data_IF_661198740900
#
_entry.id   IF_661198740900
#
_cell.length_a   1.000
_cell.length_b   1.000
_cell.length_c   1.000
_cell.angle_alpha   90.00
_cell.angle_beta   90.00
_cell.angle_gamma   90.00
#
_symmetry.space_group_name_H-M   'P 1'
#
loop_
_entity.id
_entity.type
_entity.pdbx_description
1 polymer ?
#
# COMPACT_ATOMS: atom_id res chain seq x y z
N UNK A 1 -14.93 -2.09 1.47
CA UNK A 1 -16.19 -2.99 0.97
C UNK A 1 -17.68 -1.99 0.85
N UNK A 2 -17.48 -1.43 -0.47
CA UNK A 2 -18.27 -0.53 -1.28
C UNK A 2 -19.55 -1.73 -1.92
N UNK A 3 -19.03 -2.73 -2.26
CA UNK A 3 -19.05 -3.72 -3.19
C UNK A 3 -20.27 -4.68 -2.39
N UNK A 4 -20.55 -4.36 -1.17
CA UNK A 4 -21.51 -5.18 -0.56
C UNK A 4 -23.31 -5.18 -0.36
N UNK A 5 -23.50 -3.76 -1.14
CA UNK A 5 -25.10 -3.08 -1.71
C UNK A 5 -25.54 -3.77 -2.73
N UNK A 6 -24.82 -4.41 -3.73
CA UNK A 6 -24.82 -3.85 -5.20
C UNK A 6 -25.17 -5.73 -5.70
N UNK A 7 -24.94 -6.72 -4.68
CA UNK A 7 -25.16 -8.20 -5.19
C UNK A 7 -24.44 -8.76 -6.10
N UNK A 8 -23.24 -7.63 -6.58
CA UNK A 8 -22.27 -8.07 -7.43
C UNK A 8 -21.06 -8.35 -6.69
N UNK A 9 -20.48 -10.28 -7.28
CA UNK A 9 -19.36 -10.51 -6.81
C UNK A 9 -18.50 -9.99 -6.50
N UNK A 10 -17.85 -10.06 -4.98
CA UNK A 10 -16.56 -9.44 -4.74
C UNK A 10 -15.48 -10.11 -5.49
N UNK A 11 -14.62 -9.00 -5.57
CA UNK A 11 -13.32 -9.15 -6.36
C UNK A 11 -11.94 -9.91 -5.23
N UNK A 12 -11.38 -10.65 -6.08
CA UNK A 12 -10.51 -11.26 -5.15
C UNK A 12 -9.17 -10.63 -5.31
N UNK A 13 -9.05 -10.40 -4.19
CA UNK A 13 -7.99 -9.77 -4.31
C UNK A 13 -6.76 -9.68 -4.65
N UNK A 14 -6.00 -11.17 -3.84
CA UNK A 14 -4.93 -11.84 -4.36
C UNK A 14 -4.71 -12.08 -6.20
N UNK A 15 -6.17 -12.35 -6.69
CA UNK A 15 -6.10 -12.49 -8.21
C UNK A 15 -6.11 -10.95 -8.80
N UNK A 16 -6.50 -9.81 -8.46
CA UNK A 16 -6.19 -8.55 -9.16
C UNK A 16 -4.47 -8.19 -8.76
N UNK A 17 -4.25 -8.44 -7.65
CA UNK A 17 -2.68 -8.17 -7.62
C UNK A 17 -1.75 -9.33 -8.73
N UNK A 18 -2.09 -10.67 -8.83
CA UNK A 18 -1.49 -11.55 -10.04
C UNK A 18 -1.35 -10.75 -11.31
N UNK A 19 -2.48 -10.21 -11.90
CA UNK A 19 -3.14 -9.65 -12.79
C UNK A 19 -2.55 -8.20 -13.15
N UNK A 20 -2.26 -7.18 -12.29
CA UNK A 20 -1.50 -6.34 -12.40
C UNK A 20 -0.20 -6.65 -12.32
N UNK A 21 0.60 -7.63 -11.67
CA UNK A 21 1.99 -8.08 -11.84
C UNK A 21 2.24 -8.57 -13.57
N UNK A 22 1.15 -9.33 -13.94
CA UNK A 22 1.41 -9.64 -15.54
C UNK A 22 1.34 -8.54 -16.42
N UNK A 23 0.36 -7.66 -16.13
CA UNK A 23 0.41 -6.59 -16.91
C UNK A 23 1.78 -5.73 -16.94
N UNK A 24 2.35 -5.50 -15.47
CA UNK A 24 3.44 -4.41 -15.12
C UNK A 24 4.54 -5.54 -16.02
N UNK A 25 4.54 -6.69 -15.62
CA UNK A 25 6.05 -7.94 -16.64
C UNK A 25 5.66 -7.34 -18.15
N UNK A 26 4.24 -7.64 -18.58
CA UNK A 26 3.84 -7.46 -20.25
C UNK A 26 4.59 -5.99 -20.54
N UNK A 27 4.19 -4.50 -19.80
CA UNK A 27 4.38 -3.17 -20.34
C UNK A 27 5.94 -3.40 -19.86
N UNK A 28 6.82 -3.91 -18.77
CA UNK A 28 8.48 -3.84 -19.08
C UNK A 28 8.97 -4.80 -19.88
N UNK A 29 8.56 -5.78 -20.29
CA UNK A 29 9.44 -6.28 -21.17
C UNK A 29 9.02 -5.38 -22.84
N UNK A 30 7.97 -5.18 -23.07
CA UNK A 30 7.53 -4.48 -24.32
C UNK A 30 8.67 -3.28 -23.55
N UNK A 31 8.58 -1.83 -23.12
CA UNK A 31 9.46 -1.37 -22.93
C UNK A 31 10.55 -1.71 -23.25
N UNK A 32 11.57 -3.15 -22.77
CA UNK A 32 12.86 -3.19 -22.86
C UNK A 32 13.16 -3.03 -24.50
N UNK A 33 12.36 -4.00 -24.89
CA UNK A 33 12.33 -4.60 -26.37
C UNK A 33 12.87 -3.25 -27.28
N UNK A 34 11.46 -2.45 -27.02
CA UNK A 34 11.72 -0.90 -27.15
C UNK A 34 12.91 -0.11 -26.97
N UNK A 35 13.62 -0.03 -25.91
CA UNK A 35 14.76 0.29 -25.32
C UNK A 35 16.00 -0.29 -26.45
N UNK A 36 15.90 -1.60 -26.52
CA UNK A 36 17.11 -2.41 -26.98
C UNK A 36 17.27 -2.68 -28.80
N UNK A 37 15.62 -1.83 -28.54
CA UNK A 37 15.56 -1.82 -30.67
C UNK A 37 15.08 -3.21 -31.51
N UNK A 38 15.63 -4.52 -30.21
CA UNK A 38 15.31 -5.94 -30.37
C UNK A 38 14.54 -7.01 -30.19
N UNK A 39 13.66 -7.47 -29.84
CA UNK A 39 13.24 -8.12 -29.00
C UNK A 39 13.93 -9.08 -28.46
N UNK A 40 14.75 -9.96 -29.46
CA UNK A 40 15.98 -10.67 -29.23
C UNK A 40 16.67 -10.56 -27.87
N UNK A 41 17.35 -9.37 -28.59
CA UNK A 41 18.62 -8.33 -27.47
C UNK A 41 17.54 -7.62 -25.96
N UNK A 42 16.31 -7.68 -26.00
CA UNK A 42 16.19 -7.66 -24.99
C UNK A 42 15.71 -8.67 -23.85
N UNK A 43 15.30 -9.63 -24.56
CA UNK A 43 14.66 -11.14 -23.96
C UNK A 43 16.08 -12.11 -23.50
N UNK A 44 17.15 -11.96 -24.60
CA UNK A 44 18.66 -12.14 -23.82
C UNK A 44 19.00 -11.79 -23.23
N UNK A 45 19.32 -10.14 -23.05
CA UNK A 45 19.52 -9.15 -21.53
C UNK A 45 18.71 -9.64 -20.20
N UNK A 46 17.53 -10.06 -20.28
CA UNK A 46 16.20 -10.60 -19.52
C UNK A 46 16.94 -11.58 -19.17
N UNK A 47 17.08 -12.72 -19.90
CA UNK A 47 17.51 -13.98 -19.24
C UNK A 47 19.42 -14.06 -18.53
N UNK A 48 20.66 -13.11 -19.20
CA UNK A 48 21.57 -13.06 -18.68
C UNK A 48 21.54 -12.62 -17.48
N UNK A 49 20.92 -11.40 -16.86
CA UNK A 49 20.78 -10.42 -15.80
C UNK A 49 20.13 -11.09 -14.93
N UNK A 50 18.92 -12.22 -15.09
CA UNK A 50 18.02 -12.74 -13.71
C UNK A 50 18.47 -13.57 -13.40
N UNK A 51 19.05 -14.83 -14.97
CA UNK A 51 19.67 -16.50 -14.71
C UNK A 51 21.21 -16.25 -14.52
N UNK A 52 21.91 -15.43 -14.77
CA UNK A 52 23.62 -15.61 -14.16
C UNK A 52 23.39 -15.23 -13.50
N UNK A 53 23.06 -13.81 -13.19
CA UNK A 53 23.17 -13.16 -12.10
C UNK A 53 22.18 -12.84 -11.05
N UNK A 54 21.61 -14.03 -10.81
CA UNK A 54 20.49 -14.09 -9.50
C UNK A 54 20.87 -13.83 -8.42
N UNK A 55 21.92 -13.58 -7.95
CA UNK A 55 22.15 -13.14 -6.42
C UNK A 55 21.89 -11.31 -6.46
N UNK A 56 21.87 -10.83 -7.61
CA UNK A 56 21.65 -9.50 -7.58
C UNK A 56 20.02 -9.03 -7.66
N UNK A 57 19.37 -10.64 -8.77
CA UNK A 57 17.85 -10.06 -8.59
C UNK A 57 17.67 -10.72 -6.86
N UNK A 58 18.11 -11.61 -6.07
CA UNK A 58 18.02 -11.69 -4.99
C UNK A 58 17.65 -10.44 -3.83
N UNK A 59 18.63 -9.69 -4.04
CA UNK A 59 18.60 -8.41 -3.38
C UNK A 59 17.17 -7.50 -3.57
N UNK A 60 16.55 -7.90 -4.70
CA UNK A 60 15.32 -7.54 -4.92
C UNK A 60 14.15 -7.93 -3.95
N UNK A 61 14.19 -9.06 -3.29
CA UNK A 61 13.24 -9.79 -2.18
C UNK A 61 13.88 -9.13 -0.90
N UNK A 62 14.12 -8.23 -0.60
CA UNK A 62 14.45 -7.67 0.48
C UNK A 62 13.20 -6.64 0.31
N UNK A 63 13.43 -4.97 -0.47
CA UNK A 63 12.31 -4.57 -0.52
C UNK A 63 11.12 -5.59 -0.61
N UNK A 64 10.89 -6.43 -1.11
CA UNK A 64 9.45 -7.21 -1.47
C UNK A 64 9.15 -7.87 -0.10
N UNK A 65 10.19 -8.56 1.00
CA UNK A 65 10.32 -8.74 2.58
C UNK A 65 9.50 -7.72 3.37
N UNK A 66 10.21 -6.38 2.80
CA UNK A 66 9.59 -5.49 3.73
C UNK A 66 8.00 -4.76 3.55
N UNK A 67 7.92 -5.18 2.10
CA UNK A 67 6.68 -4.70 2.08
C UNK A 67 5.31 -5.43 1.79
N UNK A 68 6.01 -6.77 2.23
CA UNK A 68 4.80 -7.87 3.18
C UNK A 68 4.54 -7.74 4.33
N UNK A 69 5.61 -7.01 5.00
CA UNK A 69 5.76 -6.64 6.35
C UNK A 69 4.76 -5.43 6.96
N UNK A 70 4.86 -4.23 5.82
CA UNK A 70 4.40 -3.40 5.84
C UNK A 70 3.01 -3.32 5.69
N UNK A 71 2.44 -4.00 4.79
CA UNK A 71 1.05 -4.67 4.03
C UNK A 71 0.57 -5.29 5.23
N UNK A 72 0.71 -6.37 5.93
CA UNK A 72 0.30 -6.84 7.52
C UNK A 72 -0.16 -5.95 8.61
N UNK A 73 1.14 -4.93 8.56
CA UNK A 73 1.43 -3.74 9.84
C UNK A 73 0.13 -2.75 9.10
N UNK A 74 -0.04 -2.48 8.16
CA UNK A 74 -1.20 -1.66 7.85
C UNK A 74 -2.20 -2.21 8.36
N UNK A 75 -2.99 -3.63 7.73
CA UNK A 75 -4.33 -4.22 7.99
C UNK A 75 -4.12 -4.07 9.58
N UNK A 76 -3.23 -4.17 10.46
CA UNK A 76 -3.12 -4.39 12.12
C UNK A 76 -3.37 -2.60 12.44
N UNK A 77 -3.35 -1.74 11.62
CA UNK A 77 -3.27 -0.09 11.49
C UNK A 77 -4.26 -0.18 11.26
N UNK A 78 -5.26 -0.61 10.32
CA UNK A 78 -7.05 -0.34 9.65
C UNK A 78 -7.67 -0.67 10.31
N UNK A 79 -7.26 -2.13 11.40
CA UNK A 79 -8.30 -2.51 12.47
C UNK A 79 -8.54 -1.65 13.69
N UNK A 80 -7.50 -1.23 14.31
CA UNK A 80 -7.44 -0.17 15.40
C UNK A 80 -7.43 0.90 15.43
N UNK A 81 -7.26 1.85 13.85
CA UNK A 81 -7.19 3.36 14.01
C UNK A 81 -8.38 3.40 12.35
N UNK A 82 -9.69 3.54 13.08
CA UNK A 82 -10.92 3.55 12.57
C UNK A 82 -10.61 3.97 11.00
N UNK A 83 -11.25 3.16 9.93
CA UNK A 83 -11.50 4.05 8.59
C UNK A 83 -12.18 5.01 8.50
N UNK A 84 -11.75 6.05 9.19
CA UNK A 84 -13.23 7.71 9.32
C UNK A 84 -13.77 7.41 8.37
N UNK A 85 -14.06 7.54 7.26
CA UNK A 85 -15.00 7.68 6.33
C UNK A 85 -16.07 7.15 6.10
N UNK A 86 -16.07 5.76 6.73
CA UNK A 86 -17.76 5.30 6.76
C UNK A 86 -18.67 5.11 7.87
N UNK A 87 -17.93 5.58 9.40
CA UNK A 87 -18.59 5.31 10.89
C UNK A 87 -19.05 6.90 10.83
N UNK A 88 -18.37 7.82 10.73
CA UNK A 88 -18.58 9.18 10.59
C UNK A 88 -19.89 9.60 9.57
N UNK A 89 -20.10 9.01 8.19
CA UNK A 89 -21.14 8.92 7.27
C UNK A 89 -22.26 8.55 7.73
N UNK A 90 -21.65 7.52 8.64
CA UNK A 90 -23.48 6.76 9.41
C UNK A 90 -24.18 7.70 10.79
N UNK A 91 -22.67 8.06 11.16
CA UNK A 91 -23.77 9.04 11.85
C UNK A 91 -24.05 10.54 11.92
N UNK A 92 -23.78 11.02 10.63
CA UNK A 92 -23.87 11.94 10.14
C UNK A 92 -25.63 11.70 9.48
N UNK A 93 -25.77 10.55 8.77
CA UNK A 93 -27.03 10.11 7.91
C UNK A 93 -27.82 10.03 9.02
N UNK A 94 -27.21 9.13 10.38
CA UNK A 94 -28.52 8.70 11.15
C UNK A 94 -29.03 9.96 11.85
N UNK A 95 -28.23 11.50 12.22
CA UNK A 95 -28.64 12.44 12.81
C UNK A 95 -29.63 13.13 11.71
N UNK A 96 -29.57 13.32 10.70
CA UNK A 96 -30.56 13.50 9.78
C UNK A 96 -31.39 13.14 9.54
N UNK A 97 -31.64 11.88 9.25
CA UNK A 97 -33.02 10.59 9.59
C UNK A 97 -33.47 10.88 10.94
N UNK A 98 -33.10 11.24 12.05
CA UNK A 98 -33.23 11.42 13.23
C UNK A 98 -34.39 12.56 13.37
N UNK A 99 -33.68 13.85 13.00
CA UNK A 99 -34.10 15.19 12.56
C UNK A 99 -35.75 14.96 11.65
N UNK A 100 -34.98 14.05 10.64
CA UNK A 100 -36.72 14.14 9.51
C UNK A 100 -37.45 13.07 10.22
N UNK A 101 -37.50 12.22 11.12
CA UNK A 101 -38.15 11.79 11.82
C UNK A 101 -38.74 12.34 12.76
N UNK A 102 -38.17 13.30 13.36
CA UNK A 102 -39.15 14.26 14.74
C UNK A 102 -39.44 14.81 14.08
N UNK A 103 -39.21 15.22 12.85
CA UNK A 103 -40.52 16.49 12.39
C UNK A 103 -42.10 15.55 11.74
N UNK A 104 -41.70 14.55 11.57
CA UNK A 104 -42.87 13.59 11.23
C UNK A 104 -43.91 12.88 12.68
N UNK A 105 -43.05 12.88 13.93
CA UNK A 105 -43.72 12.47 15.04
C UNK A 105 -44.80 13.50 15.46
N UNK A 106 -45.03 14.66 15.14
CA UNK A 106 -46.07 15.70 15.99
C UNK A 106 -47.82 14.93 15.30
N UNK A 107 -47.65 13.36 14.93
CA UNK A 107 -49.00 12.94 14.92
C UNK A 107 -49.34 11.34 15.40
N UNK A 108 -48.86 11.42 16.31
CA UNK A 108 -49.38 9.85 16.85
C UNK A 108 -49.07 9.61 18.48
N UNK A 109 -50.21 9.88 19.17
CA UNK A 109 -50.41 9.34 20.59
C UNK A 109 -50.53 7.99 21.21
N UNK A 110 -49.07 7.17 21.53
CA UNK A 110 -49.33 6.26 22.05
C UNK A 110 -48.12 5.26 22.79
N UNK A 111 -48.18 5.39 23.71
CA UNK A 111 -47.48 4.71 24.99
C UNK A 111 -45.75 5.10 24.74
N UNK A 112 -45.27 6.35 25.56
CA UNK A 112 -44.03 7.28 25.65
C UNK A 112 -42.86 5.98 26.24
N UNK A 113 -43.35 5.61 27.54
CA UNK A 113 -42.53 4.72 28.22
C UNK A 113 -41.68 3.74 27.61
N UNK A 114 -42.53 2.68 26.91
CA UNK A 114 -41.83 1.14 26.51
C UNK A 114 -40.57 1.13 25.68
N UNK A 115 -41.25 2.22 24.19
CA UNK A 115 -40.55 2.58 23.04
C UNK A 115 -38.79 2.71 23.47
N UNK A 116 -38.75 3.74 24.78
CA UNK A 116 -37.59 4.25 25.03
C UNK A 116 -36.75 3.66 25.59
N UNK A 117 -37.22 2.71 26.53
CA UNK A 117 -36.30 1.36 27.24
C UNK A 117 -36.47 0.44 26.10
N UNK A 118 -36.89 -0.05 25.26
CA UNK A 118 -36.49 -0.97 24.38
C UNK A 118 -35.73 -0.49 23.23
N UNK A 119 -35.70 0.70 23.02
CA UNK A 119 -34.28 1.72 22.31
C UNK A 119 -32.85 1.70 22.31
N UNK A 120 -33.30 1.94 23.98
CA UNK A 120 -31.64 2.00 25.14
C UNK A 120 -30.98 0.48 25.00
N UNK A 121 -32.17 -0.43 24.95
CA UNK A 121 -31.29 -1.52 25.33
C UNK A 121 -30.88 -2.13 23.91
N UNK A 122 -31.39 -1.85 22.87
CA UNK A 122 -31.07 -2.53 21.69
C UNK A 122 -29.89 -2.13 20.89
N UNK A 123 -29.80 0.17 21.53
CA UNK A 123 -28.56 0.89 21.18
C UNK A 123 -27.65 0.20 22.02
N UNK A 124 -27.39 -0.43 23.43
CA UNK A 124 -26.66 -1.08 24.16
C UNK A 124 -26.09 -2.74 23.56
N UNK A 125 -26.86 -3.43 23.14
CA UNK A 125 -26.33 -4.63 22.82
C UNK A 125 -25.97 -4.95 21.17
N UNK A 126 -25.96 -3.51 20.51
CA UNK A 126 -25.40 -3.42 19.38
C UNK A 126 -24.09 -2.43 19.17
N UNK A 127 -23.65 -2.34 20.36
CA UNK A 127 -22.18 -1.95 20.16
C UNK A 127 -21.28 -2.65 21.67
N UNK A 128 -21.52 -3.99 22.01
CA UNK A 128 -20.76 -4.96 22.82
C UNK A 128 -20.05 -6.00 21.61
N UNK A 129 -20.15 -5.68 20.70
CA UNK A 129 -19.48 -6.85 19.92
C UNK A 129 -18.39 -6.39 18.76
N UNK A 130 -18.20 -4.66 18.89
CA UNK A 130 -17.14 -4.35 18.24
C UNK A 130 -15.93 -4.49 19.54
N UNK A 131 -14.85 -5.07 18.35
CA UNK A 131 -13.73 -5.41 18.85
C UNK A 131 -13.07 -4.48 19.58
N UNK A 132 -12.37 -4.28 20.66
CA UNK A 132 -12.09 -2.83 21.53
C UNK A 132 -10.88 -2.31 20.50
N UNK A 133 -10.92 -1.37 19.87
CA UNK A 133 -9.43 -0.52 19.23
C UNK A 133 -8.87 0.24 20.18
N UNK A 134 -7.72 -0.70 20.09
CA UNK A 134 -6.30 0.19 20.42
C UNK A 134 -5.79 1.20 19.63
N UNK A 135 -6.18 2.39 19.79
CA UNK A 135 -5.58 3.81 19.31
C UNK A 135 -3.93 3.78 19.18
N UNK A 136 -3.30 3.36 20.48
CA UNK A 136 -2.27 3.56 20.40
C UNK A 136 -1.19 2.37 19.33
N UNK A 137 -2.15 1.27 19.67
CA UNK A 137 -1.21 0.20 18.56
C UNK A 137 -1.08 0.11 17.49
N UNK A 138 -2.73 0.73 16.67
CA UNK A 138 -2.64 1.21 15.37
C UNK A 138 -1.92 2.71 15.11
N UNK A 139 -1.25 3.23 15.89
CA UNK A 139 -0.26 4.36 15.69
C UNK A 139 0.77 4.13 15.43
N UNK A 140 1.10 3.17 16.67
CA UNK A 140 2.92 2.47 16.91
C UNK A 140 2.69 1.84 15.26
N UNK A 141 1.53 0.79 14.99
CA UNK A 141 1.55 0.34 13.59
C UNK A 141 1.76 1.10 11.95
N UNK A 142 1.37 2.62 11.98
CA UNK A 142 1.41 3.56 10.98
C UNK A 142 2.90 4.20 11.04
N UNK A 143 3.39 4.29 12.32
CA UNK A 143 4.93 4.56 12.54
C UNK A 143 5.51 3.69 12.00
N UNK A 144 5.69 2.83 12.30
CA UNK A 144 6.33 1.34 11.81
C UNK A 144 6.22 1.26 10.05
N UNK A 145 5.14 1.06 9.84
CA UNK A 145 4.63 1.01 8.30
C UNK A 145 5.51 2.54 7.70
N UNK A 146 5.41 3.72 7.86
CA UNK A 146 6.19 4.71 6.99
C UNK A 146 7.56 4.71 7.37
N UNK A 147 8.24 4.30 8.66
CA UNK A 147 9.62 3.76 8.87
C UNK A 147 9.94 2.94 8.19
N UNK A 148 9.62 2.03 7.62
CA UNK A 148 10.02 0.75 6.95
C UNK A 148 9.73 1.00 5.44
N UNK A 149 8.72 2.11 5.02
CA UNK A 149 8.61 2.19 3.80
C UNK A 149 9.83 3.47 3.44
N UNK A 150 10.31 4.65 3.91
CA UNK A 150 11.76 4.95 3.68
C UNK A 150 12.53 3.97 3.59
N UNK A 151 12.74 3.08 4.67
CA UNK A 151 14.29 2.21 4.50
C UNK A 151 13.84 1.56 3.40
N UNK A 152 12.73 0.97 2.55
CA UNK A 152 12.60 0.35 1.41
C UNK A 152 12.76 1.10 -0.17
N UNK A 153 12.38 2.26 0.73
CA UNK A 153 12.49 3.25 -0.83
C UNK A 153 13.86 4.03 -0.92
N UNK A 154 14.59 3.90 0.00
CA UNK A 154 16.09 4.29 -0.28
C UNK A 154 17.01 3.15 -0.87
N UNK A 155 16.73 2.11 -0.42
CA UNK A 155 17.03 0.94 -0.59
C UNK A 155 16.90 0.33 -2.35
N UNK A 156 15.49 0.58 -2.42
CA UNK A 156 15.39 0.47 -3.68
C UNK A 156 15.77 1.68 -5.12
N UNK A 157 15.97 2.79 -4.76
CA UNK A 157 16.56 3.59 -5.30
C UNK A 157 18.23 3.42 -5.19
N UNK A 158 18.90 3.11 -4.10
CA UNK A 158 20.21 2.32 -4.62
C UNK A 158 20.41 1.10 -4.95
N UNK A 159 19.32 0.31 -5.26
CA UNK A 159 19.49 -0.98 -5.91
C UNK A 159 19.41 -0.20 -7.31
N UNK A 160 18.55 0.55 -8.32
CA UNK A 160 18.38 1.02 -9.05
C UNK A 160 19.88 1.87 -9.50
N UNK A 161 19.88 2.71 -8.80
CA UNK A 161 21.43 3.77 -8.72
C UNK A 161 22.75 3.15 -9.11
N UNK A 162 23.03 2.07 -8.45
CA UNK A 162 24.12 1.22 -8.28
C UNK A 162 24.79 0.86 -9.40
N UNK A 163 23.83 0.64 -10.60
CA UNK A 163 24.29 -0.32 -11.80
C UNK A 163 24.11 0.70 -12.60
N UNK A 164 24.40 1.61 -12.92
CA UNK A 164 24.14 3.05 -13.94
C UNK A 164 23.67 2.50 -15.59
N UNK A 165 24.62 0.83 -15.92
CA UNK A 165 24.39 0.26 -16.94
C UNK A 165 22.58 -0.71 -17.17
N UNK A 166 22.33 -1.00 -16.24
CA UNK A 166 20.99 -1.38 -16.06
C UNK A 166 19.98 -0.99 -16.38
N UNK A 167 18.86 -1.60 -17.36
CA UNK A 167 17.84 -1.04 -17.57
C UNK A 167 16.70 -0.85 -16.50
N UNK A 168 16.12 -0.10 -16.24
CA UNK A 168 14.93 0.07 -15.02
C UNK A 168 13.83 -0.99 -15.74
N UNK A 169 13.41 -1.14 -17.17
CA UNK A 169 12.60 -1.87 -17.32
C UNK A 169 12.93 -3.32 -17.39
N UNK A 170 14.31 -3.59 -16.79
CA UNK A 170 14.92 -5.12 -16.94
C UNK A 170 14.52 -5.22 -15.51
N UNK A 171 15.09 -4.28 -14.28
CA UNK A 171 14.51 -4.13 -13.00
C UNK A 171 13.13 -4.55 -12.95
N UNK A 172 11.69 -4.07 -12.93
CA UNK A 172 10.99 -4.15 -12.97
C UNK A 172 10.13 -5.37 -13.66
N UNK A 173 10.47 -6.12 -14.61
CA UNK A 173 10.48 -7.00 -15.35
C UNK A 173 11.02 -8.25 -14.11
N UNK A 174 12.34 -7.99 -13.38
CA UNK A 174 12.85 -9.12 -12.63
C UNK A 174 11.61 -9.32 -11.21
N UNK A 175 11.19 -7.93 -11.04
CA UNK A 175 10.84 -8.36 -10.01
C UNK A 175 9.36 -8.47 -10.31
N UNK A 176 8.70 -8.63 -11.60
CA UNK A 176 7.29 -9.20 -11.73
C UNK A 176 7.58 -10.53 -11.88
N UNK A 177 8.77 -11.33 -12.61
CA UNK A 177 8.75 -12.46 -12.53
C UNK A 177 9.22 -13.03 -11.35
N UNK A 178 9.71 -12.71 -10.11
CA UNK A 178 9.83 -13.19 -9.07
C UNK A 178 8.23 -13.72 -8.07
N UNK A 179 7.48 -11.99 -8.52
CA UNK A 179 6.32 -12.06 -7.43
C UNK A 179 5.17 -12.97 -8.34
N UNK A 180 4.96 -13.41 -9.50
CA UNK A 180 3.92 -14.28 -10.21
C UNK A 180 3.84 -15.72 -9.71
N UNK A 181 5.39 -16.27 -9.00
CA UNK A 181 4.88 -17.68 -8.87
C UNK A 181 4.80 -17.71 -7.07
N UNK A 182 5.52 -16.50 -6.51
CA UNK A 182 4.90 -16.11 -5.13
C UNK A 182 3.18 -16.37 -4.36
N UNK A 183 2.69 -15.29 -5.97
CA UNK A 183 1.63 -14.82 -5.78
C UNK A 183 0.42 -16.28 -6.10
N UNK A 184 0.99 -16.88 -6.92
CA UNK A 184 0.44 -17.78 -7.90
C UNK A 184 -0.19 -19.29 -6.64
N UNK A 185 1.31 -18.87 -5.69
CA UNK A 185 1.23 -19.99 -4.22
C UNK A 185 0.29 -19.54 -3.26
N UNK A 186 0.01 -18.25 -3.34
CA UNK A 186 -0.60 -17.50 -2.00
C UNK A 186 -1.82 -17.83 -2.63
N UNK A 187 -2.45 -17.87 -3.91
CA UNK A 187 -4.03 -17.66 -4.41
C UNK A 187 -4.08 -19.63 -4.25
N UNK A 188 -3.13 -20.58 -4.45
CA UNK A 188 -3.58 -21.81 -3.96
C UNK A 188 -3.79 -22.05 -2.63
N UNK A 189 -2.91 -21.45 -1.79
CA UNK A 189 -3.04 -21.41 -0.39
C UNK A 189 -4.01 -20.89 0.40
N UNK A 190 -4.95 -19.73 -0.02
CA UNK A 190 -5.25 -18.51 0.78
C UNK A 190 -7.10 -19.12 -0.08
N UNK A 191 -6.85 -18.85 -1.48
CA UNK A 191 -7.91 -18.37 -2.31
C UNK A 191 -8.41 -19.27 -2.79
N UNK A 192 -8.12 -20.73 -3.12
CA UNK A 192 -8.14 -21.76 -4.08
C UNK A 192 -9.81 -21.94 -4.48
N UNK A 193 -10.27 -22.59 -2.95
CA UNK A 193 -12.11 -22.38 -2.98
C UNK A 193 -12.92 -21.24 -3.08
N UNK A 194 -11.99 -20.13 -3.16
CA UNK A 194 -12.87 -18.99 -3.43
C UNK A 194 -12.74 -18.93 -5.16
N UNK A 195 -11.58 -19.26 -6.20
CA UNK A 195 -11.16 -19.66 -7.18
C UNK A 195 -12.42 -20.48 -7.63
N UNK A 196 -12.25 -21.92 -7.46
CA UNK A 196 -12.77 -22.96 -7.50
C UNK A 196 -14.66 -22.45 -7.73
N UNK A 197 -14.67 -22.06 -6.97
CA UNK A 197 -16.13 -21.44 -6.78
C UNK A 197 -16.91 -20.49 -7.89
N UNK A 198 -15.93 -19.41 -7.15
CA UNK A 198 -16.57 -18.29 -7.72
C UNK A 198 -16.21 -17.75 -9.61
N UNK A 199 -15.07 -18.91 -9.77
CA UNK A 199 -14.55 -18.61 -10.71
C UNK A 199 -12.80 -17.59 -10.68
N UNK A 200 -12.13 -17.56 -11.72
CA UNK A 200 -11.06 -16.73 -11.73
C UNK A 200 -10.96 -14.75 -11.63
N UNK A 201 -11.97 -15.24 -12.51
CA UNK A 201 -12.56 -13.74 -13.33
C UNK A 201 -13.16 -13.17 -12.26
N UNK A 202 -14.17 -13.32 -11.10
CA UNK A 202 -15.30 -13.11 -10.40
C UNK A 202 -15.09 -11.48 -9.60
N UNK A 203 -16.28 -11.19 -10.16
CA UNK A 203 -16.19 -9.39 -10.02
C UNK A 203 -15.37 -8.72 -10.19
N UNK A 204 -14.67 -8.99 -11.67
CA UNK A 204 -13.87 -7.84 -12.35
C UNK A 204 -14.86 -7.03 -12.99
N UNK A 205 -15.52 -6.22 -12.78
CA UNK A 205 -15.77 -4.87 -13.57
C UNK A 205 -14.51 -4.20 -14.35
N UNK A 206 -15.48 -3.19 -15.06
CA UNK A 206 -14.46 -2.38 -15.78
C UNK A 206 -13.81 -1.31 -14.80
N UNK A 207 -14.70 -1.12 -13.59
CA UNK A 207 -13.54 -0.10 -13.11
C UNK A 207 -12.15 -0.52 -12.40
N UNK A 208 -12.52 -2.30 -11.27
CA UNK A 208 -11.77 -2.98 -11.16
C UNK A 208 -10.30 -3.55 -12.18
N UNK A 209 -10.90 -3.35 -13.83
CA UNK A 209 -10.06 -3.38 -14.46
C UNK A 209 -8.97 -2.23 -14.76
N UNK A 210 -9.66 -0.66 -14.59
CA UNK A 210 -9.32 0.77 -14.93
C UNK A 210 -8.19 0.59 -13.46
N UNK A 211 -8.46 0.20 -12.79
CA UNK A 211 -7.76 0.39 -11.28
C UNK A 211 -6.68 -0.25 -11.21
N UNK A 212 -6.64 -1.80 -11.61
CA UNK A 212 -5.48 -2.62 -12.02
C UNK A 212 -4.50 -1.82 -13.33
N UNK A 213 -4.74 -1.40 -14.43
CA UNK A 213 -3.97 -0.64 -15.30
C UNK A 213 -2.95 0.59 -14.97
N UNK A 214 -3.86 1.46 -14.32
CA UNK A 214 -3.48 2.90 -13.45
C UNK A 214 -2.61 2.18 -12.36
N UNK A 215 -3.01 0.95 -11.56
CA UNK A 215 -1.96 0.86 -10.46
C UNK A 215 -0.74 0.15 -11.16
N UNK A 216 -0.79 -0.73 -12.00
CA UNK A 216 0.40 -1.28 -12.65
C UNK A 216 1.58 -0.44 -13.06
N UNK A 217 0.57 0.69 -14.32
CA UNK A 217 1.64 1.57 -15.16
C UNK A 217 1.95 2.93 -13.80
N UNK A 218 1.47 3.08 -12.55
CA UNK A 218 1.90 3.79 -11.75
C UNK A 218 3.01 3.29 -11.66
N UNK A 219 2.85 2.02 -11.16
CA UNK A 219 4.65 1.41 -10.37
C UNK A 219 5.74 1.57 -11.20
N UNK A 220 5.34 1.07 -12.67
CA UNK A 220 6.73 1.41 -14.01
C UNK A 220 7.26 2.64 -13.60
N UNK A 221 5.97 3.88 -13.15
CA UNK A 221 6.17 5.05 -13.37
C UNK A 221 6.77 5.32 -12.07
N UNK A 222 6.83 5.28 -10.98
CA UNK A 222 7.38 5.40 -9.81
C UNK A 222 9.20 5.01 -10.00
N UNK A 223 9.21 3.60 -10.54
CA UNK A 223 10.26 2.89 -10.63
C UNK A 223 11.44 3.82 -11.62
N UNK A 224 10.42 4.72 -12.38
CA UNK A 224 11.35 5.53 -13.63
C UNK A 224 11.51 6.84 -13.00
N UNK A 225 10.66 7.16 -12.34
CA UNK A 225 10.91 8.41 -11.62
C UNK A 225 12.27 8.57 -10.79
N UNK A 226 12.14 7.35 -9.94
CA UNK A 226 13.26 7.22 -8.67
C UNK A 226 14.79 7.43 -9.56
N UNK A 227 15.13 7.36 -11.01
CA UNK A 227 15.93 7.49 -11.77
C UNK A 227 16.50 8.70 -12.35
N UNK A 228 15.26 9.77 -11.70
CA UNK A 228 15.99 11.23 -12.06
C UNK A 228 15.47 11.97 -10.76
N UNK A 229 15.05 11.58 -9.86
CA UNK A 229 14.59 11.89 -8.56
C UNK A 229 14.86 11.07 -7.25
N UNK A 230 15.21 11.46 -5.78
CA UNK A 230 15.51 10.71 -5.04
C UNK A 230 14.66 10.11 -4.47
N UNK A 231 14.67 9.55 -3.58
CA UNK A 231 13.72 9.09 -2.62
C UNK A 231 12.54 9.92 -1.73
N UNK A 232 13.48 10.76 -1.66
CA UNK A 232 13.24 12.06 -0.46
C UNK A 232 12.06 12.82 -1.52
N UNK A 233 12.66 13.64 -2.86
CA UNK A 233 11.65 14.45 -4.00
C UNK A 233 10.26 13.04 -3.88
N UNK A 234 10.36 11.71 -4.42
CA UNK A 234 9.10 10.97 -4.47
C UNK A 234 8.17 10.88 -3.16
N UNK A 235 8.27 10.90 -1.72
CA UNK A 235 7.68 11.66 -0.44
C UNK A 235 7.44 13.00 -1.28
N UNK A 236 7.96 13.60 -1.19
CA UNK A 236 7.49 15.63 -1.23
C UNK A 236 6.36 15.17 -1.92
N UNK A 237 6.90 14.71 -3.71
CA UNK A 237 5.21 14.75 -4.75
C UNK A 237 4.05 13.86 -4.24
N UNK A 238 4.21 12.30 -3.29
CA UNK A 238 3.18 11.79 -2.64
C UNK A 238 2.52 12.83 -1.90
N UNK A 239 3.20 13.51 -1.10
CA UNK A 239 2.54 14.57 0.15
C UNK A 239 1.60 15.48 -0.48
N UNK A 240 2.33 16.18 -1.88
CA UNK A 240 1.45 17.00 -2.58
C UNK A 240 0.26 16.66 -3.49
N UNK A 241 0.18 15.29 -3.90
CA UNK A 241 -0.34 14.20 -4.40
C UNK A 241 -1.36 14.45 -3.47
N UNK A 242 -1.52 13.88 -2.20
CA UNK A 242 -2.62 13.60 -0.84
C UNK A 242 -2.91 15.08 -0.91
N UNK A 243 -3.10 16.05 -0.75
CA UNK A 243 -3.41 17.44 -0.20
C UNK A 243 -4.44 17.86 -1.90
N UNK A 244 -3.93 17.12 -2.89
CA UNK A 244 -4.26 17.20 -4.10
C UNK A 244 -6.20 17.02 -4.18
N UNK A 245 -5.85 15.72 -3.78
CA UNK A 245 -6.96 14.50 -3.89
C UNK A 245 -7.56 14.71 -3.09
N UNK A 246 -6.74 15.49 -1.40
CA UNK A 246 -8.23 16.12 -0.71
C UNK A 246 -8.67 17.02 -0.91
N UNK A 247 -8.37 18.10 -1.73
CA UNK A 247 -8.93 19.27 -2.15
C UNK A 247 -10.03 18.69 -3.58
N UNK A 248 -9.80 17.92 -4.28
CA UNK A 248 -10.39 17.33 -5.37
C UNK A 248 -12.20 16.48 -4.77
N UNK A 249 -11.47 15.94 -3.55
CA UNK A 249 -12.57 14.94 -2.82
C UNK A 249 -13.57 16.15 -2.47
N UNK A 250 -12.91 17.16 -1.86
CA UNK A 250 -14.17 18.19 -1.15
C UNK A 250 -15.04 19.20 -2.16
N UNK A 251 -13.91 19.22 -3.35
CA UNK A 251 -15.35 19.93 -4.49
C UNK A 251 -15.89 19.05 -5.24
N UNK A 252 -15.64 17.35 -5.16
CA UNK A 252 -16.27 16.71 -6.35
C UNK A 252 -16.87 15.64 -5.71
N UNK A 253 -17.17 15.67 -4.26
CA UNK A 253 -18.06 14.61 -3.54
C UNK A 253 -18.55 15.49 -2.23
N UNK A 254 -18.03 16.84 -2.10
CA UNK A 254 -18.62 17.34 -0.89
C UNK A 254 -18.38 16.66 0.71
N UNK A 255 -17.16 15.81 0.51
CA UNK A 255 -16.34 15.50 1.76
C UNK A 255 -15.58 15.95 2.50
N UNK A 256 -16.37 16.34 3.94
CA UNK A 256 -15.61 17.30 4.48
C UNK A 256 -14.57 16.14 5.61
N UNK A 257 -12.99 16.84 5.06
CA UNK A 257 -11.85 16.31 6.23
C UNK A 257 -12.45 16.29 7.51
N UNK A 258 -11.69 15.24 8.56
CA UNK A 258 -11.63 15.20 9.65
C UNK A 258 -10.68 16.27 10.27
N UNK A 259 -10.23 16.46 11.39
CA UNK A 259 -9.02 16.98 12.24
C UNK A 259 -8.32 16.13 12.66
N UNK A 260 -8.75 15.01 12.76
CA UNK A 260 -8.40 13.38 12.71
C UNK A 260 -7.34 13.35 11.83
N UNK A 261 -8.08 13.49 10.54
CA UNK A 261 -7.65 13.01 8.94
C UNK A 261 -6.72 13.67 8.98
N UNK A 262 -6.98 14.82 9.06
CA UNK A 262 -5.93 16.61 8.87
C UNK A 262 -4.51 15.98 9.71
N UNK A 263 -4.51 15.62 10.97
CA UNK A 263 -3.56 15.73 12.05
C UNK A 263 -2.63 13.99 11.74
N UNK A 264 -3.63 13.25 11.34
CA UNK A 264 -2.95 11.79 10.82
C UNK A 264 -2.10 12.37 9.85
N UNK A 265 -2.49 12.88 8.69
CA UNK A 265 -2.16 12.81 7.45
C UNK A 265 -0.90 14.10 7.49
N UNK A 266 -0.60 14.99 8.13
CA UNK A 266 0.88 15.74 8.47
C UNK A 266 1.92 14.87 9.60
N UNK A 267 1.16 14.16 10.29
CA UNK A 267 2.30 13.32 11.22
C UNK A 267 2.79 12.59 10.08
N UNK A 268 2.00 11.66 9.23
CA UNK A 268 2.68 10.77 8.60
C UNK A 268 3.70 11.11 7.60
N UNK A 269 3.31 12.54 7.11
CA UNK A 269 4.21 13.06 5.63
C UNK A 269 5.34 13.54 6.61
N UNK A 270 5.05 14.18 7.90
CA UNK A 270 6.51 14.32 8.58
C UNK A 270 7.43 13.77 8.87
N UNK A 271 6.86 12.68 9.27
CA UNK A 271 7.91 11.00 9.83
C UNK A 271 8.07 10.13 8.56
N UNK A 272 7.76 10.56 7.09
CA UNK A 272 8.48 9.79 6.24
C UNK A 272 9.49 10.53 5.66
N UNK A 273 9.40 12.17 5.85
CA UNK A 273 10.26 13.18 5.49
C UNK A 273 11.55 12.76 6.24
N UNK A 274 11.29 13.01 7.56
CA UNK A 274 12.29 12.68 9.06
C UNK A 274 13.35 11.67 8.80
N UNK A 275 12.57 10.61 8.50
CA UNK A 275 13.15 9.28 8.09
C UNK A 275 13.82 9.38 6.76
N UNK A 276 13.40 9.70 5.54
CA UNK A 276 14.06 9.70 4.41
C UNK A 276 15.34 10.64 4.33
N UNK A 277 15.32 12.07 5.41
CA UNK A 277 16.61 12.72 5.44
C UNK A 277 17.21 12.45 6.14
N UNK A 278 16.96 11.44 7.24
CA UNK A 278 17.79 10.82 8.62
C UNK A 278 18.64 10.29 7.66
N UNK A 279 17.99 8.98 7.40
CA UNK A 279 18.97 8.03 6.34
C UNK A 279 19.88 7.98 5.06
N UNK A 280 19.26 9.37 4.54
CA UNK A 280 20.03 9.83 3.11
C UNK A 280 21.55 10.61 4.18
N UNK A 281 21.10 11.20 5.69
CA UNK A 281 22.25 11.92 5.92
C UNK A 281 23.06 10.87 6.67
N UNK A 282 23.18 9.58 7.00
CA UNK A 282 23.90 8.41 7.36
C UNK A 282 24.72 8.27 6.49
N UNK A 283 24.12 8.06 5.59
CA UNK A 283 24.66 7.67 3.56
C UNK A 283 25.68 8.47 3.92
N UNK A 284 25.56 9.70 3.55
CA UNK A 284 26.54 10.55 2.56
C UNK A 284 27.55 10.80 3.61
N UNK A 285 27.44 10.14 5.26
CA UNK A 285 28.46 10.14 6.10
C UNK A 285 29.59 8.72 5.53
N UNK A 286 28.89 7.43 5.38
CA UNK A 286 29.20 6.31 5.19
C UNK A 286 30.06 6.60 3.34
N UNK A 287 29.56 7.27 2.60
CA UNK A 287 29.85 6.99 1.14
C UNK A 287 31.52 8.30 1.38
N UNK A 288 31.13 9.43 2.55
CA UNK A 288 32.76 9.91 2.55
C UNK A 288 33.90 9.28 3.16
N UNK A 289 32.84 8.13 4.15
CA UNK A 289 34.21 7.25 5.34
C UNK A 289 35.03 6.14 4.44
N UNK A 290 33.76 5.55 3.04
CA UNK A 290 33.99 4.47 2.55
C UNK A 290 35.49 4.50 1.23
N UNK A 291 35.96 5.80 0.81
CA UNK A 291 37.11 6.30 -0.18
C UNK A 291 38.28 5.46 0.61
N UNK A 292 38.02 4.61 1.45
CA UNK A 292 39.31 4.11 2.62
C UNK A 292 38.99 2.92 2.56
N UNK A 293 38.20 1.82 2.55
CA UNK A 293 38.66 0.47 2.28
C UNK A 293 36.97 -0.15 1.63
N UNK A 294 37.08 -0.46 0.06
CA UNK A 294 36.25 -0.94 -0.27
C UNK A 294 35.89 -2.67 -0.66
N UNK A 295 36.38 -3.26 0.55
CA UNK A 295 36.19 -4.75 1.00
C UNK A 295 35.27 -5.06 1.99
N UNK A 296 34.68 -4.35 2.90
CA UNK A 296 33.76 -4.54 4.15
C UNK A 296 32.29 -3.98 3.79
N UNK A 297 31.90 -3.64 2.71
CA UNK A 297 30.62 -2.92 2.86
C UNK A 297 29.96 -4.36 2.21
N UNK A 298 30.62 -5.17 2.02
CA UNK A 298 29.61 -6.63 1.82
C UNK A 298 29.19 -7.21 2.97
N UNK A 299 30.10 -7.08 4.31
CA UNK A 299 29.74 -7.99 5.66
C UNK A 299 29.07 -7.10 6.23
N UNK A 300 29.10 -5.86 6.33
CA UNK A 300 28.32 -4.99 7.13
C UNK A 300 26.65 -5.28 7.27
N UNK A 301 25.67 -5.51 6.09
CA UNK A 301 24.52 -6.10 6.19
C UNK A 301 24.01 -7.43 6.79
N UNK A 302 24.80 -8.18 6.87
CA UNK A 302 24.52 -9.71 7.59
C UNK A 302 24.90 -8.92 9.24
N UNK A 303 25.46 -8.38 9.67
CA UNK A 303 25.70 -7.94 10.77
C UNK A 303 24.72 -6.77 11.20
N UNK A 304 23.91 -6.47 10.64
CA UNK A 304 22.35 -5.56 11.33
C UNK A 304 21.10 -6.40 11.60
N UNK A 305 21.07 -7.72 11.35
CA UNK A 305 20.29 -8.93 11.78
C UNK A 305 20.35 -8.41 13.47
N UNK A 306 21.01 -8.75 14.31
CA UNK A 306 21.20 -8.95 15.81
C UNK A 306 20.80 -8.22 16.32
N UNK A 307 21.04 -6.64 16.37
CA UNK A 307 20.49 -5.47 17.11
C UNK A 307 18.85 -5.17 17.06
N UNK A 308 18.17 -5.50 16.38
CA UNK A 308 16.89 -5.55 16.15
C UNK A 308 15.97 -6.51 17.09
N UNK A 309 16.69 -7.92 17.74
CA UNK A 309 16.49 -8.78 18.74
C UNK A 309 17.27 -8.89 20.11
N UNK A 310 18.10 -7.83 20.25
CA UNK A 310 18.61 -6.93 21.51
C UNK A 310 17.92 -6.22 22.37
N UNK A 311 16.54 -5.49 22.11
CA UNK A 311 15.33 -5.14 23.13
C UNK A 311 14.73 -6.08 23.56
N UNK A 312 15.08 -6.89 24.17
CA UNK A 312 14.28 -6.95 25.47
C UNK A 312 13.93 -6.77 26.80
#
# INVERSE_FOLDING_TARGET
MVSARTGKLQVIPTVCVLIQELMRMAASLLLLCFQEHSARQGLQLLHEEFVKKWKDALKVCIPAFIYVVQNNLMFLAARNLEAPVYLDQQETSKKASAKHQLLNETVFHGNRRSQYFRRKIFVRSSISNVAEKDILVGTIAILLVVSLSGCSGIFWEKLLKNKADISIWLKNAEISIISIPILLLLIAAKDSSTVMSRGFMAGLDVSAWINMLITSLGGLLIGFAITFADSILKAFANSIAIIIVCLLSIMLFDFLPSLKFLLGTFLFHSNITTVNVYQYGIHSIDDDSAGTNRSVTESFWLISLPELLQCG
#
